data_IF_549471971594
#
_entry.id   IF_549471971594
#
_cell.length_a   1.000
_cell.length_b   1.000
_cell.length_c   1.000
_cell.angle_alpha   90.00
_cell.angle_beta   90.00
_cell.angle_gamma   90.00
#
_symmetry.space_group_name_H-M   'P 1'
#
loop_
_entity.id
_entity.type
_entity.pdbx_description
1 polymer ?
#
# COMPACT_ATOMS: atom_id res chain seq x y z
N UNK A 1 15.16 -18.32 8.49
CA UNK A 1 14.49 -18.28 7.08
C UNK A 1 13.68 -17.82 7.34
N UNK A 2 13.10 -16.94 5.72
CA UNK A 2 11.48 -16.22 5.76
C UNK A 2 10.83 -17.23 5.77
N UNK A 3 9.51 -17.00 6.42
CA UNK A 3 8.57 -17.44 6.35
C UNK A 3 7.73 -17.36 4.92
N UNK A 4 7.24 -18.02 4.26
CA UNK A 4 6.39 -18.10 2.67
C UNK A 4 5.13 -16.91 3.37
N UNK A 5 4.64 -16.06 1.68
CA UNK A 5 3.73 -15.58 2.58
C UNK A 5 2.52 -16.09 2.93
N UNK A 6 1.22 -16.20 3.49
CA UNK A 6 0.64 -16.37 3.67
C UNK A 6 -0.23 -17.33 3.51
N UNK A 7 -0.23 -18.92 3.44
CA UNK A 7 -0.58 -19.86 3.07
C UNK A 7 -2.35 -19.82 2.97
N UNK A 8 -2.89 -19.49 1.78
CA UNK A 8 -4.33 -19.02 1.27
C UNK A 8 -4.82 -20.35 1.57
N UNK A 9 -4.11 -21.52 1.30
CA UNK A 9 -5.27 -22.85 1.80
C UNK A 9 -6.48 -22.83 3.29
N UNK A 10 -5.86 -21.55 3.75
CA UNK A 10 -6.49 -21.20 5.38
C UNK A 10 -7.99 -20.75 5.15
N UNK A 11 -7.83 -19.85 4.07
CA UNK A 11 -9.33 -19.71 3.61
C UNK A 11 -10.52 -20.56 2.50
N UNK A 12 -11.68 -20.33 2.72
CA UNK A 12 -12.31 -21.41 1.87
C UNK A 12 -12.12 -20.93 0.13
N UNK A 13 -12.69 -21.90 -0.55
CA UNK A 13 -12.38 -21.53 -2.38
C UNK A 13 -13.10 -20.20 -2.39
N UNK A 14 -14.16 -19.20 -2.17
CA UNK A 14 -14.26 -18.22 -2.40
C UNK A 14 -13.54 -17.05 -1.95
N UNK A 15 -13.66 -17.26 -0.98
CA UNK A 15 -12.55 -15.77 0.06
C UNK A 15 -11.53 -16.03 -0.46
N UNK A 16 -10.23 -17.48 -0.87
CA UNK A 16 -9.41 -17.35 -1.32
C UNK A 16 -9.23 -16.61 -2.94
N UNK A 17 -9.98 -16.70 -3.45
CA UNK A 17 -10.35 -16.60 -4.80
C UNK A 17 -10.29 -15.21 -4.94
N UNK A 18 -11.11 -14.63 -4.21
CA UNK A 18 -11.17 -12.93 -3.80
C UNK A 18 -10.01 -12.34 -3.66
N UNK A 19 -8.86 -13.01 -2.51
CA UNK A 19 -7.62 -12.89 -2.04
C UNK A 19 -6.85 -12.63 -2.89
N UNK A 20 -6.95 -13.65 -4.09
CA UNK A 20 -6.09 -13.90 -5.23
C UNK A 20 -6.25 -13.28 -6.41
N UNK A 21 -7.30 -12.66 -6.48
CA UNK A 21 -7.70 -11.08 -7.44
C UNK A 21 -6.72 -10.03 -6.57
N UNK A 22 -6.89 -10.08 -5.38
CA UNK A 22 -5.95 -8.64 -4.99
C UNK A 22 -4.14 -8.61 -4.87
N UNK A 23 -4.02 -9.70 -5.10
CA UNK A 23 -2.38 -10.67 -5.22
C UNK A 23 -2.10 -10.28 -6.40
N UNK A 24 -3.49 -10.15 -7.34
CA UNK A 24 -2.97 -10.29 -9.11
C UNK A 24 -2.71 -8.82 -9.24
N UNK A 25 -3.77 -8.00 -8.58
CA UNK A 25 -2.88 -6.82 -8.95
C UNK A 25 -2.15 -5.82 -8.49
N UNK A 26 -1.78 -6.64 -7.16
CA UNK A 26 -0.22 -5.91 -7.18
C UNK A 26 0.90 -6.25 -7.78
N UNK A 27 0.67 -7.59 -8.45
CA UNK A 27 1.43 -7.61 -9.64
C UNK A 27 1.41 -7.15 -10.82
N UNK A 28 0.39 -7.27 -11.14
CA UNK A 28 0.26 -5.81 -12.43
C UNK A 28 0.44 -4.67 -11.88
N UNK A 29 0.06 -3.83 -10.92
CA UNK A 29 1.31 -2.93 -10.70
C UNK A 29 2.41 -3.32 -10.25
N UNK A 30 3.17 -4.01 -9.76
CA UNK A 30 4.63 -4.16 -9.83
C UNK A 30 4.91 -4.36 -11.03
N UNK A 31 4.98 -5.07 -12.08
CA UNK A 31 5.24 -4.83 -13.52
C UNK A 31 5.02 -3.62 -14.03
N UNK A 32 3.94 -2.19 -13.82
CA UNK A 32 3.95 -1.51 -13.85
C UNK A 32 5.20 -0.42 -13.82
N UNK A 33 5.44 -0.72 -12.46
CA UNK A 33 6.26 -0.40 -11.19
C UNK A 33 8.00 -0.46 -12.43
N UNK A 34 8.26 -1.61 -12.91
CA UNK A 34 9.32 -2.01 -13.69
C UNK A 34 9.33 -1.32 -14.91
N UNK A 35 8.08 -0.98 -15.61
CA UNK A 35 8.06 0.27 -17.01
C UNK A 35 8.61 1.44 -16.81
N UNK A 36 8.05 1.92 -15.68
CA UNK A 36 7.55 2.62 -15.43
C UNK A 36 9.51 3.66 -15.03
N UNK A 37 9.87 2.54 -14.01
CA UNK A 37 11.29 2.73 -13.40
C UNK A 37 11.95 2.83 -14.27
N UNK A 38 12.19 2.17 -15.17
CA UNK A 38 13.29 1.56 -16.46
C UNK A 38 13.69 2.45 -17.60
N UNK A 39 11.88 2.61 -18.37
CA UNK A 39 11.68 2.87 -19.33
C UNK A 39 10.95 4.18 -19.21
N UNK A 40 10.78 5.14 -18.56
CA UNK A 40 9.71 6.24 -18.58
C UNK A 40 9.12 7.27 -20.11
N UNK A 41 10.55 7.23 -20.56
CA UNK A 41 9.86 7.91 -21.96
C UNK A 41 9.09 6.86 -22.94
N UNK A 42 9.70 6.02 -22.61
CA UNK A 42 8.64 5.20 -23.76
C UNK A 42 7.33 4.57 -23.68
N UNK A 43 7.24 4.48 -21.93
CA UNK A 43 6.04 4.35 -20.95
C UNK A 43 5.47 5.34 -21.62
N UNK A 44 5.31 6.75 -21.52
CA UNK A 44 4.82 7.86 -21.84
C UNK A 44 3.91 8.01 -23.33
N UNK A 45 4.18 6.92 -24.08
CA UNK A 45 3.78 7.00 -25.60
C UNK A 45 2.88 5.86 -25.79
N UNK A 46 1.66 5.13 -24.22
CA UNK A 46 1.36 4.23 -24.19
C UNK A 46 -0.06 4.69 -23.68
N UNK A 47 -1.47 5.10 -24.02
CA UNK A 47 -2.34 5.89 -23.25
C UNK A 47 -3.60 4.42 -22.57
N UNK A 48 -2.77 3.40 -22.44
CA UNK A 48 -3.28 2.52 -21.31
C UNK A 48 -1.98 1.57 -20.99
N UNK A 49 -2.52 1.10 -19.88
CA UNK A 49 -1.89 0.01 -19.22
C UNK A 49 -1.97 -1.07 -20.14
N UNK A 50 -3.19 -1.51 -20.72
CA UNK A 50 -3.70 -2.23 -21.62
C UNK A 50 -3.11 -2.57 -22.65
N UNK A 51 -2.73 -1.52 -22.92
CA UNK A 51 -1.79 -1.36 -24.35
C UNK A 51 -0.56 -1.54 -24.16
N UNK A 52 0.40 -1.10 -22.97
CA UNK A 52 1.52 -1.20 -22.89
C UNK A 52 2.08 -3.24 -22.68
N UNK A 53 0.89 -4.04 -22.32
CA UNK A 53 0.93 -5.06 -21.86
C UNK A 53 0.86 -5.99 -22.67
N UNK A 54 0.24 -5.48 -23.93
CA UNK A 54 0.34 -6.26 -25.22
C UNK A 54 0.82 -6.39 -25.94
N UNK A 55 1.96 -5.22 -25.93
CA UNK A 55 3.22 -4.81 -26.24
C UNK A 55 3.95 -5.83 -26.30
N UNK A 56 4.16 -7.15 -26.49
CA UNK A 56 4.53 -7.96 -25.78
C UNK A 56 6.10 -7.75 -26.03
N UNK A 57 6.78 -7.28 -27.00
CA UNK A 57 8.01 -6.75 -27.46
C UNK A 57 8.74 -6.09 -26.33
N UNK A 58 7.96 -5.05 -25.84
CA UNK A 58 8.06 -4.32 -25.01
C UNK A 58 8.17 -4.87 -23.46
N UNK A 59 7.30 -5.34 -22.98
CA UNK A 59 6.91 -6.14 -21.83
C UNK A 59 8.02 -7.18 -21.66
N UNK A 60 8.40 -8.14 -22.53
CA UNK A 60 9.78 -9.09 -22.06
C UNK A 60 10.74 -7.96 -22.35
N UNK A 61 11.28 -6.63 -22.55
CA UNK A 61 12.03 -5.60 -22.79
C UNK A 61 12.29 -5.79 -21.04
N UNK A 62 11.20 -5.13 -20.75
CA UNK A 62 10.82 -4.56 -19.42
C UNK A 62 11.45 -5.87 -18.24
N UNK A 63 11.30 -6.59 -18.28
CA UNK A 63 11.92 -8.00 -17.32
C UNK A 63 12.72 -8.43 -18.18
N UNK A 64 13.63 -8.34 -19.17
CA UNK A 64 15.29 -8.97 -19.45
C UNK A 64 15.85 -7.81 -18.24
N UNK A 65 15.71 -6.46 -18.45
CA UNK A 65 15.99 -5.40 -17.56
C UNK A 65 16.34 -6.25 -16.05
N UNK A 66 15.37 -6.34 -15.61
CA UNK A 66 15.52 -6.94 -13.90
C UNK A 66 16.35 -8.33 -14.17
N UNK A 67 16.10 -9.60 -14.73
CA UNK A 67 16.61 -10.50 -15.16
C UNK A 67 18.40 -10.91 -15.07
N UNK A 68 18.98 -9.55 -15.55
CA UNK A 68 20.56 -9.27 -15.55
C UNK A 68 20.94 -9.39 -14.08
N UNK A 69 20.00 -9.17 -12.81
CA UNK A 69 21.03 -9.37 -11.66
C UNK A 69 20.94 -10.95 -10.98
N UNK A 70 20.76 -11.71 -11.88
CA UNK A 70 21.10 -13.43 -11.05
C UNK A 70 19.85 -14.43 -10.53
N UNK A 71 18.82 -14.52 -11.59
CA UNK A 71 17.92 -15.38 -11.27
C UNK A 71 17.15 -15.49 -12.39
N UNK A 72 16.75 -16.98 -12.53
CA UNK A 72 15.92 -17.14 -13.61
C UNK A 72 14.43 -16.53 -13.85
N UNK A 73 14.80 -15.68 -15.13
CA UNK A 73 13.44 -14.70 -14.87
C UNK A 73 12.30 -15.36 -15.36
N UNK A 74 11.65 -14.77 -14.80
CA UNK A 74 9.77 -15.28 -15.28
C UNK A 74 9.22 -15.13 -16.34
N UNK A 75 8.80 -15.82 -17.30
CA UNK A 75 8.59 -15.97 -18.48
C UNK A 75 7.73 -14.08 -18.69
N UNK A 76 7.90 -13.14 -19.54
CA UNK A 76 7.27 -12.26 -20.04
C UNK A 76 5.56 -12.51 -19.92
N UNK A 77 5.28 -13.51 -20.68
CA UNK A 77 4.09 -14.39 -20.64
C UNK A 77 3.62 -14.71 -18.96
N UNK A 78 3.91 -14.02 -18.11
CA UNK A 78 3.36 -14.72 -16.87
C UNK A 78 2.16 -13.19 -16.33
N UNK A 79 2.86 -11.64 -16.71
CA UNK A 79 1.78 -11.03 -16.69
C UNK A 79 0.56 -11.03 -17.60
N UNK A 80 0.97 -11.16 -19.02
CA UNK A 80 -0.13 -11.57 -20.02
C UNK A 80 -1.06 -12.41 -19.61
N UNK A 81 -0.45 -14.10 -19.49
CA UNK A 81 -1.44 -14.94 -19.03
C UNK A 81 -2.50 -14.30 -17.53
N UNK A 82 -1.46 -13.88 -16.93
CA UNK A 82 -2.46 -13.39 -15.90
C UNK A 82 -3.77 -11.86 -15.68
N UNK A 83 -3.23 -11.48 -16.89
CA UNK A 83 -4.47 -9.82 -17.22
C UNK A 83 -5.35 -11.08 -18.17
N UNK A 84 -4.72 -12.15 -18.98
CA UNK A 84 -6.37 -12.86 -19.49
C UNK A 84 -7.08 -13.65 -18.44
N UNK A 85 -6.11 -14.11 -17.66
CA UNK A 85 -6.68 -14.99 -16.89
C UNK A 85 -7.98 -14.03 -15.66
N UNK A 86 -7.82 -12.72 -15.51
CA UNK A 86 -8.60 -11.94 -14.86
C UNK A 86 -9.78 -11.48 -15.85
N UNK A 87 -9.74 -11.01 -17.17
CA UNK A 87 -10.18 -10.77 -17.54
C UNK A 87 -11.51 -12.75 -17.97
N UNK A 88 -10.82 -13.72 -18.25
CA UNK A 88 -11.65 -14.72 -18.47
C UNK A 88 -12.28 -15.21 -17.78
N UNK A 89 -12.22 -14.75 -16.24
CA UNK A 89 -13.14 -14.79 -15.14
C UNK A 89 -14.20 -14.09 -14.96
N UNK A 90 -13.90 -12.92 -15.88
CA UNK A 90 -15.07 -12.14 -15.92
C UNK A 90 -14.77 -10.74 -15.03
N UNK A 91 -13.23 -10.80 -14.39
CA UNK A 91 -12.98 -9.28 -13.51
C UNK A 91 -12.50 -8.17 -14.51
N UNK A 92 -13.03 -7.90 -15.69
CA UNK A 92 -12.60 -6.67 -16.34
C UNK A 92 -12.40 -5.56 -16.01
N UNK A 93 -13.53 -5.01 -14.92
CA UNK A 93 -13.49 -3.53 -14.50
C UNK A 93 -12.23 -3.95 -13.70
N UNK A 94 -11.87 -5.13 -12.42
CA UNK A 94 -10.66 -4.97 -11.94
C UNK A 94 -9.19 -4.28 -13.02
N UNK A 95 -9.26 -4.66 -14.50
CA UNK A 95 -8.26 -4.44 -15.06
C UNK A 95 -8.51 -2.81 -15.22
N UNK A 96 -9.74 -2.34 -15.57
CA UNK A 96 -10.09 -0.83 -15.75
C UNK A 96 -9.31 -0.30 -14.54
N UNK A 97 -9.50 -1.00 -13.15
CA UNK A 97 -8.40 -0.19 -12.15
C UNK A 97 -6.76 0.15 -12.31
N UNK A 98 -6.30 -0.74 -13.19
CA UNK A 98 -4.95 -0.46 -13.93
C UNK A 98 -4.90 0.51 -14.49
N UNK A 99 -5.80 0.53 -15.44
CA UNK A 99 -5.77 2.15 -16.47
C UNK A 99 -6.19 3.08 -15.70
N UNK A 100 -6.89 3.33 -14.48
CA UNK A 100 -7.35 4.06 -14.08
C UNK A 100 -5.92 4.93 -12.75
N UNK A 101 -5.15 4.35 -12.57
CA UNK A 101 -3.99 4.33 -11.80
C UNK A 101 -3.44 4.64 -13.14
N UNK A 102 -3.04 4.06 -14.37
CA UNK A 102 -2.30 4.38 -15.42
C UNK A 102 -2.34 5.83 -15.58
N UNK A 103 -3.80 6.36 -16.24
CA UNK A 103 -3.98 7.55 -16.60
C UNK A 103 -3.88 8.46 -15.38
N UNK A 104 -3.94 8.41 -13.79
CA UNK A 104 -3.65 9.42 -13.24
C UNK A 104 -2.14 9.60 -12.86
N UNK A 105 -1.51 8.72 -13.33
CA UNK A 105 -0.23 8.81 -12.71
C UNK A 105 0.77 8.72 -14.28
N UNK A 106 0.53 8.38 -15.44
CA UNK A 106 1.36 8.28 -16.55
C UNK A 106 1.01 9.06 -17.78
N UNK A 107 -0.67 9.50 -18.03
CA UNK A 107 -1.28 9.74 -19.20
C UNK A 107 -1.35 11.23 -19.05
N UNK A 108 -2.07 11.29 -17.68
CA UNK A 108 -2.93 12.35 -17.26
C UNK A 108 -4.12 12.94 -17.88
N UNK A 109 -4.67 11.89 -18.31
CA UNK A 109 -6.43 12.98 -19.15
C UNK A 109 -7.08 12.67 -17.93
N UNK A 110 -7.24 12.41 -16.95
CA UNK A 110 -8.34 12.55 -15.98
C UNK A 110 -7.89 13.34 -15.10
N UNK A 111 -6.71 13.85 -14.82
CA UNK A 111 -6.28 14.85 -13.94
C UNK A 111 -4.95 15.64 -14.35
N UNK A 112 -4.60 16.75 -14.06
CA UNK A 112 -3.37 17.25 -14.59
C UNK A 112 -2.52 17.12 -13.06
N UNK A 113 -1.10 16.91 -13.31
CA UNK A 113 -0.39 16.49 -12.64
C UNK A 113 0.09 17.53 -11.14
N UNK A 114 -0.10 18.73 -11.42
CA UNK A 114 -0.63 19.58 -10.80
C UNK A 114 -1.21 19.24 -9.10
N UNK A 115 -2.78 19.13 -9.73
CA UNK A 115 -4.14 19.28 -9.15
C UNK A 115 -3.82 17.70 -8.63
N UNK A 116 -3.38 16.42 -9.01
CA UNK A 116 -2.88 15.34 -8.39
C UNK A 116 -2.20 15.47 -7.47
N UNK A 117 -0.71 15.79 -7.58
CA UNK A 117 0.40 16.63 -6.18
C UNK A 117 -0.60 16.60 -4.92
N UNK A 118 -1.01 17.87 -5.69
CA UNK A 118 -1.87 18.88 -4.29
C UNK A 118 -2.79 17.90 -3.23
N UNK A 119 -3.20 16.97 -4.40
CA UNK A 119 -4.60 16.15 -3.97
C UNK A 119 -3.44 15.22 -2.68
N UNK A 120 -2.72 14.96 -2.97
CA UNK A 120 -1.53 13.41 -2.52
C UNK A 120 -1.13 14.17 -1.38
N UNK A 121 -0.66 15.74 -1.11
CA UNK A 121 -0.01 16.11 0.10
C UNK A 121 -0.76 16.79 0.74
N UNK A 122 -2.45 17.08 0.82
CA UNK A 122 -3.28 17.63 1.17
C UNK A 122 -3.28 19.15 0.82
N UNK A 123 -2.80 19.82 -0.67
CA UNK A 123 -3.13 20.98 -0.57
C UNK A 123 -4.33 21.39 -1.63
N UNK A 124 -5.50 20.23 -1.54
CA UNK A 124 -6.68 20.32 -2.07
C UNK A 124 -7.62 21.60 -1.53
N UNK A 125 -7.72 22.19 -0.62
CA UNK A 125 -8.65 22.46 -0.57
C UNK A 125 -8.24 24.11 0.67
N UNK A 126 -8.27 25.14 0.17
CA UNK A 126 -8.25 26.76 0.72
C UNK A 126 -7.90 27.68 -0.40
N UNK A 127 -8.21 28.83 0.11
CA UNK A 127 -8.54 29.80 -0.91
C UNK A 127 -6.73 30.10 -1.36
N UNK A 128 -6.67 30.31 -2.94
CA UNK A 128 -5.24 30.68 -3.27
C UNK A 128 -4.49 29.64 -2.55
N UNK A 129 -3.42 29.07 -3.51
CA UNK A 129 -2.03 29.36 -3.68
C UNK A 129 -1.04 29.26 -4.63
N UNK A 130 -0.24 29.87 -5.12
CA UNK A 130 0.80 29.66 -5.41
C UNK A 130 1.88 30.60 -5.41
N UNK A 131 2.41 30.78 -4.78
CA UNK A 131 3.93 31.29 -5.02
C UNK A 131 5.06 29.73 -4.82
N UNK A 132 5.24 29.26 -6.24
CA UNK A 132 5.85 27.64 -6.42
C UNK A 132 5.31 26.96 -5.62
N UNK A 133 4.14 26.94 -5.26
CA UNK A 133 3.25 25.11 -4.38
C UNK A 133 4.32 24.58 -2.98
N UNK A 134 4.62 25.77 -2.03
CA UNK A 134 4.82 27.24 -2.39
C UNK A 134 6.61 27.06 -1.70
N UNK A 135 7.45 26.99 -2.54
CA UNK A 135 8.52 26.68 -2.56
C UNK A 135 9.09 25.16 -2.66
N UNK A 136 7.87 24.30 -3.29
CA UNK A 136 7.35 23.00 -3.28
C UNK A 136 7.61 22.75 -1.75
N UNK A 137 6.92 22.43 -0.69
CA UNK A 137 7.13 21.74 0.59
C UNK A 137 8.38 22.28 1.02
N UNK A 138 8.79 23.34 0.67
CA UNK A 138 10.30 24.12 1.26
C UNK A 138 11.36 23.42 0.91
N UNK A 139 11.34 22.59 -0.40
CA UNK A 139 12.29 21.65 -0.43
C UNK A 139 12.33 20.44 -0.40
N UNK A 140 11.31 19.74 0.65
CA UNK A 140 11.17 18.39 0.64
C UNK A 140 10.54 17.41 -0.02
N UNK A 141 9.81 18.29 -1.12
CA UNK A 141 8.65 17.68 -1.86
C UNK A 141 8.43 17.97 -3.32
N UNK A 142 8.87 17.38 -4.03
CA UNK A 142 8.72 17.77 -5.82
C UNK A 142 8.41 16.87 -6.34
N UNK A 143 7.66 16.80 -8.13
CA UNK A 143 7.50 16.22 -8.64
C UNK A 143 7.89 16.08 -10.12
N UNK A 144 8.09 15.08 -11.47
CA UNK A 144 7.91 15.24 -12.11
C UNK A 144 6.80 15.04 -12.96
N UNK A 145 6.27 14.91 -14.00
CA UNK A 145 4.84 14.87 -14.11
C UNK A 145 4.56 13.83 -15.37
N UNK A 146 5.35 13.41 -15.69
CA UNK A 146 5.16 12.03 -16.74
C UNK A 146 6.71 11.10 -16.98
N UNK A 147 6.28 10.16 -16.26
CA UNK A 147 5.28 9.52 -15.25
C UNK A 147 5.86 10.36 -14.15
N UNK A 148 4.18 10.60 -13.55
CA UNK A 148 4.34 11.27 -12.01
C UNK A 148 5.00 10.35 -11.29
N UNK A 149 6.29 11.83 -10.74
CA UNK A 149 7.27 10.61 -9.51
C UNK A 149 7.06 11.33 -8.42
N UNK A 150 7.01 11.50 -7.02
CA UNK A 150 7.28 12.32 -6.07
C UNK A 150 8.87 12.27 -5.64
N UNK A 151 9.13 13.13 -5.60
CA UNK A 151 10.76 13.31 -4.60
C UNK A 151 10.42 13.90 -3.83
N UNK A 152 10.56 12.61 -2.90
CA UNK A 152 10.66 13.13 -0.85
C UNK A 152 11.98 13.01 -0.23
N UNK A 153 12.49 14.07 0.87
CA UNK A 153 12.96 13.65 1.87
C UNK A 153 12.30 14.70 3.10
N UNK A 154 12.89 14.41 4.46
CA UNK A 154 12.50 14.91 5.49
C UNK A 154 11.39 14.54 5.94
N UNK A 155 10.62 12.92 4.86
CA UNK A 155 9.52 12.79 6.29
C UNK A 155 10.12 11.84 6.40
N UNK A 156 9.07 11.35 8.12
CA UNK A 156 9.55 10.51 9.02
C UNK A 156 8.95 9.53 8.32
N UNK A 157 9.26 8.09 8.57
CA UNK A 157 8.23 6.84 8.54
C UNK A 157 8.94 5.43 9.31
N UNK A 158 7.38 4.78 9.49
CA UNK A 158 7.80 3.55 10.40
C UNK A 158 7.78 2.43 9.16
N UNK A 159 8.27 1.31 9.74
CA UNK A 159 8.63 -0.09 9.33
C UNK A 159 7.09 -0.89 9.86
N UNK A 160 6.09 -1.13 9.00
CA UNK A 160 4.65 -1.75 9.09
C UNK A 160 4.93 -3.03 8.82
N UNK A 161 5.74 -3.89 7.83
CA UNK A 161 6.08 -5.55 7.45
C UNK A 161 7.15 -5.27 6.79
N UNK A 162 7.96 -6.48 7.25
CA UNK A 162 9.39 -6.77 6.47
C UNK A 162 9.79 -8.11 6.39
N UNK A 163 9.76 -9.16 5.36
CA UNK A 163 10.18 -9.97 5.28
C UNK A 163 11.57 -9.92 4.66
N UNK A 164 12.91 -10.19 5.34
CA UNK A 164 14.08 -10.28 5.58
C UNK A 164 14.55 -11.43 4.40
N UNK A 165 15.76 -11.20 3.13
CA UNK A 165 16.15 -12.01 1.83
C UNK A 165 16.83 -12.78 3.11
N UNK A 166 17.29 -14.38 1.91
CA UNK A 166 17.82 -15.18 2.77
C UNK A 166 19.01 -15.13 3.39
N UNK A 167 19.87 -14.01 2.72
CA UNK A 167 21.11 -13.61 3.29
C UNK A 167 21.09 -11.80 3.56
N UNK A 168 22.29 -11.37 4.41
CA UNK A 168 22.38 -10.21 4.86
C UNK A 168 22.07 -9.34 3.26
N UNK A 169 23.21 -9.41 2.11
CA UNK A 169 23.24 -8.85 1.24
C UNK A 169 22.02 -8.62 0.52
N UNK A 170 20.54 -9.70 0.89
CA UNK A 170 19.42 -9.99 -0.46
C UNK A 170 18.73 -8.82 0.39
N UNK A 171 17.87 -8.06 -0.64
CA UNK A 171 17.09 -7.23 -0.96
C UNK A 171 15.88 -8.38 0.30
N UNK A 172 15.39 -7.34 1.19
CA UNK A 172 14.24 -7.13 2.24
C UNK A 172 13.02 -6.53 1.73
N UNK A 173 12.17 -7.68 1.59
CA UNK A 173 10.67 -6.73 1.03
C UNK A 173 10.47 -5.97 2.44
N UNK A 174 10.14 -4.72 2.36
CA UNK A 174 9.64 -4.12 3.39
C UNK A 174 8.01 -2.90 3.22
N UNK A 175 7.48 -2.76 4.02
CA UNK A 175 6.26 -2.02 3.72
C UNK A 175 6.37 -0.98 4.82
N UNK A 176 6.72 0.34 4.49
CA UNK A 176 6.28 1.68 4.90
C UNK A 176 5.24 2.13 4.93
N UNK A 177 4.68 2.88 6.39
CA UNK A 177 3.91 4.12 6.60
C UNK A 177 4.97 5.08 6.69
N UNK A 178 4.51 6.40 5.41
CA UNK A 178 5.69 7.35 5.08
C UNK A 178 4.10 8.63 5.80
N UNK A 179 4.56 9.04 6.86
CA UNK A 179 3.92 9.81 7.95
C UNK A 179 4.23 11.18 7.68
N UNK A 180 4.41 11.88 8.85
CA UNK A 180 4.79 13.51 9.34
C UNK A 180 6.20 13.63 8.29
N UNK A 181 5.94 15.19 7.80
CA UNK A 181 7.28 15.87 7.51
C UNK A 181 7.58 16.32 8.65
N UNK A 182 9.06 16.41 8.75
CA UNK A 182 9.81 17.07 9.92
C UNK A 182 9.51 18.51 10.72
N UNK A 183 8.92 18.44 11.48
CA UNK A 183 9.44 20.04 12.48
C UNK A 183 7.76 20.43 11.27
N UNK A 184 6.71 20.13 11.07
CA UNK A 184 5.47 20.39 10.23
C UNK A 184 4.39 19.56 10.70
N UNK A 185 2.88 20.39 11.23
CA UNK A 185 1.84 19.20 10.88
C UNK A 185 1.26 18.18 9.60
N UNK A 186 1.96 18.51 8.74
CA UNK A 186 1.46 17.70 7.54
C UNK A 186 2.33 16.30 7.42
N UNK A 187 1.38 15.59 6.70
CA UNK A 187 1.21 14.03 6.46
C UNK A 187 1.01 14.04 5.48
N UNK A 188 1.97 13.00 4.82
CA UNK A 188 1.83 12.49 2.92
C UNK A 188 0.29 11.33 3.97
N UNK A 189 0.77 10.15 4.77
CA UNK A 189 -0.33 9.12 5.13
C UNK A 189 -0.06 8.42 4.51
N UNK A 190 1.09 7.69 3.60
CA UNK A 190 0.69 7.00 2.64
C UNK A 190 1.67 5.73 2.58
N UNK A 191 1.29 4.27 2.35
CA UNK A 191 1.94 3.13 2.51
C UNK A 191 3.15 2.62 1.24
N UNK A 192 4.10 2.39 0.98
CA UNK A 192 4.54 2.05 -0.08
C UNK A 192 5.79 1.09 0.46
N UNK A 193 5.87 0.32 -0.38
CA UNK A 193 6.49 -0.76 -0.73
C UNK A 193 8.22 0.38 -0.58
N UNK A 194 8.50 -0.64 -0.25
CA UNK A 194 10.09 0.24 -0.12
C UNK A 194 11.17 -1.29 0.11
N UNK A 195 12.31 -0.88 -0.63
CA UNK A 195 13.47 -2.46 -1.44
C UNK A 195 14.55 -1.68 -0.76
N UNK A 196 15.28 -1.92 0.23
CA UNK A 196 16.71 -2.20 1.19
C UNK A 196 17.61 -3.47 1.27
N UNK A 197 18.51 -3.65 1.74
CA UNK A 197 18.91 -5.31 1.94
C UNK A 197 18.47 -5.45 3.07
N UNK A 198 19.02 -6.89 3.65
CA UNK A 198 18.00 -7.37 4.89
C UNK A 198 18.79 -6.29 5.97
N UNK A 199 20.67 -6.52 6.05
CA UNK A 199 21.26 -6.00 7.16
C UNK A 199 20.34 -4.24 7.66
N UNK A 200 20.13 -3.62 5.93
CA UNK A 200 20.11 -2.54 6.40
C UNK A 200 18.58 -2.41 6.51
N UNK A 201 17.55 -3.24 6.45
CA UNK A 201 15.90 -3.08 7.36
C UNK A 201 16.30 -4.11 8.31
N UNK A 202 16.94 -4.99 8.99
CA UNK A 202 17.27 -5.11 10.29
C UNK A 202 17.59 -3.88 11.36
N UNK A 203 18.53 -3.37 10.73
CA UNK A 203 19.49 -2.01 12.14
C UNK A 203 17.83 -0.80 11.65
N UNK A 204 17.34 -1.11 10.42
CA UNK A 204 16.06 0.00 10.77
C UNK A 204 14.83 -0.59 11.89
N UNK A 205 14.61 -1.69 11.75
CA UNK A 205 13.49 -2.19 12.75
C UNK A 205 14.01 -2.15 14.16
N UNK A 206 15.35 -2.66 14.26
CA UNK A 206 16.19 -2.65 15.42
C UNK A 206 15.66 -1.28 16.29
N UNK A 207 16.45 -0.24 15.29
CA UNK A 207 16.26 0.97 16.03
C UNK A 207 14.65 1.58 16.33
N UNK A 208 13.77 1.15 15.38
CA UNK A 208 12.18 1.26 15.82
C UNK A 208 11.61 0.56 17.15
N UNK A 209 11.94 -0.88 17.51
CA UNK A 209 12.04 -1.44 18.82
C UNK A 209 12.57 -0.35 19.91
N UNK A 210 13.82 0.25 19.49
CA UNK A 210 14.30 0.91 20.19
C UNK A 210 13.66 2.52 20.60
N UNK A 211 12.68 2.60 20.26
CA UNK A 211 11.09 4.00 20.03
C UNK A 211 11.87 4.79 19.02
N UNK A 212 12.04 4.79 18.00
CA UNK A 212 12.39 5.40 16.89
C UNK A 212 11.81 5.26 15.78
N UNK A 213 11.11 6.56 15.07
CA UNK A 213 10.82 6.78 13.46
C UNK A 213 11.88 6.59 13.19
N UNK A 214 12.31 6.97 11.49
CA UNK A 214 12.98 7.04 10.55
C UNK A 214 13.29 8.45 9.60
N UNK A 215 13.77 9.15 9.88
CA UNK A 215 13.79 10.41 8.79
C UNK A 215 14.61 10.18 7.34
N UNK A 216 13.82 10.34 6.52
CA UNK A 216 14.67 10.60 5.11
C UNK A 216 15.48 11.40 5.02
N UNK A 217 16.96 11.76 4.71
CA UNK A 217 18.15 12.16 5.21
C UNK A 217 18.02 13.23 3.48
N UNK A 218 17.95 12.05 2.58
CA UNK A 218 18.40 12.38 1.02
C UNK A 218 17.18 12.25 0.27
N UNK A 219 16.77 12.87 -0.90
CA UNK A 219 15.95 12.67 -2.03
C UNK A 219 15.61 11.52 -2.44
N UNK A 220 14.48 11.41 -2.34
CA UNK A 220 13.91 9.80 -2.28
C UNK A 220 12.57 9.58 -3.31
N UNK A 221 12.35 9.00 -4.46
CA UNK A 221 11.85 9.23 -5.60
C UNK A 221 10.34 7.66 -5.20
N UNK A 222 9.44 7.96 -5.01
CA UNK A 222 8.27 7.44 -4.48
C UNK A 222 7.17 7.87 -5.60
N UNK A 223 6.80 6.27 -6.56
CA UNK A 223 5.93 6.31 -7.64
C UNK A 223 4.75 6.43 -7.21
N UNK A 224 3.87 7.09 -6.87
CA UNK A 224 2.72 6.69 -6.43
C UNK A 224 1.43 5.71 -7.48
N UNK A 225 2.16 5.64 -9.02
CA UNK A 225 1.58 4.88 -9.57
C UNK A 225 1.38 3.35 -8.94
N UNK A 226 2.12 2.99 -8.37
CA UNK A 226 2.21 1.24 -7.89
C UNK A 226 2.90 1.48 -6.39
N UNK A 227 2.87 2.47 -5.39
CA UNK A 227 2.78 2.41 -3.94
C UNK A 227 4.11 2.18 -3.97
N UNK A 228 4.72 2.83 -4.37
CA UNK A 228 6.77 1.94 -3.99
C UNK A 228 7.44 3.48 -4.10
N UNK A 229 8.55 2.98 -3.12
CA UNK A 229 9.59 3.72 -3.23
C UNK A 229 11.07 3.66 -3.39
N UNK A 230 11.64 4.22 -4.22
CA UNK A 230 13.36 4.01 -4.82
C UNK A 230 13.98 3.39 -3.82
N UNK A 231 14.53 1.91 -4.11
CA UNK A 231 15.79 1.53 -3.41
C UNK A 231 16.54 2.32 -2.66
N UNK A 232 17.40 2.23 -1.48
CA UNK A 232 18.71 3.14 -1.07
C UNK A 232 19.59 2.26 -0.23
N UNK A 233 20.00 3.32 0.69
CA UNK A 233 21.10 2.21 1.71
C UNK A 233 20.78 2.99 3.05
N UNK A 234 20.92 2.36 3.95
CA UNK A 234 20.57 2.69 5.40
C UNK A 234 21.09 4.07 5.83
N UNK A 235 22.46 3.97 5.56
CA UNK A 235 23.43 5.40 5.92
C UNK A 235 22.25 6.96 5.06
N UNK A 236 21.55 6.87 4.27
CA UNK A 236 20.65 7.80 3.67
C UNK A 236 18.90 8.00 4.67
N UNK A 237 18.97 7.14 5.94
CA UNK A 237 17.85 7.27 6.75
C UNK A 237 18.73 7.64 8.32
N UNK A 238 17.78 8.16 9.08
CA UNK A 238 18.22 8.72 10.04
C UNK A 238 16.97 8.44 11.46
N UNK A 239 17.66 7.90 12.11
CA UNK A 239 16.32 7.15 13.65
C UNK A 239 16.31 8.55 14.25
N UNK A 240 14.95 8.86 14.32
CA UNK A 240 14.46 10.36 15.63
C UNK A 240 13.41 9.36 16.30
N UNK A 241 13.39 9.55 17.57
CA UNK A 241 13.00 9.26 19.01
C UNK A 241 11.49 10.29 18.79
N UNK A 242 10.37 9.25 17.82
CA UNK A 242 9.18 10.01 17.68
C UNK A 242 8.26 8.39 16.97
N UNK A 243 8.54 7.48 17.39
CA UNK A 243 7.56 6.36 17.33
C UNK A 243 6.68 6.42 17.22
N UNK A 244 6.24 6.46 18.92
CA UNK A 244 4.94 6.56 19.74
C UNK A 244 3.88 7.88 18.42
N UNK A 245 4.03 8.88 18.21
CA UNK A 245 3.76 9.97 17.61
C UNK A 245 3.57 9.58 16.05
N UNK A 246 4.27 9.16 15.22
CA UNK A 246 3.71 8.39 14.01
C UNK A 246 2.90 7.11 14.05
N UNK A 247 3.13 6.59 15.14
CA UNK A 247 1.90 5.40 15.45
C UNK A 247 0.51 5.98 15.72
N UNK A 248 0.61 7.26 16.32
CA UNK A 248 -0.84 7.81 16.96
C UNK A 248 -0.98 8.75 15.68
N UNK A 249 -0.60 8.97 14.82
CA UNK A 249 -0.90 10.07 13.50
C UNK A 249 -1.45 8.93 12.09
N UNK A 250 -0.41 7.64 12.17
CA UNK A 250 -1.00 6.67 11.41
C UNK A 250 -2.14 6.48 11.68
N UNK A 251 -2.54 5.87 12.96
CA UNK A 251 -3.51 5.29 13.36
C UNK A 251 -5.15 6.50 13.28
N UNK A 252 -4.68 7.20 13.64
CA UNK A 252 -5.85 8.85 13.55
C UNK A 252 -6.24 8.83 12.02
N UNK A 253 -5.17 8.50 10.92
CA UNK A 253 -5.40 8.65 9.70
C UNK A 253 -6.59 7.58 9.40
N UNK A 254 -5.89 5.93 9.83
CA UNK A 254 -6.57 5.22 9.24
C UNK A 254 -8.28 4.66 10.24
N UNK A 255 -8.19 5.41 11.38
CA UNK A 255 -9.18 5.48 12.10
C UNK A 255 -10.22 5.29 11.28
N UNK A 256 -11.39 4.13 11.23
CA UNK A 256 -12.63 3.91 10.72
C UNK A 256 -13.86 4.37 12.14
N UNK A 257 -15.00 4.98 11.92
CA UNK A 257 -16.03 4.62 12.62
C UNK A 257 -16.87 3.43 11.93
N UNK A 258 -18.02 2.64 12.97
CA UNK A 258 -18.69 1.50 12.55
C UNK A 258 -19.76 1.86 11.56
N UNK A 259 -19.70 2.75 11.33
CA UNK A 259 -20.90 3.11 9.81
C UNK A 259 -19.69 2.63 8.34
N UNK A 260 -18.51 3.38 8.61
CA UNK A 260 -17.58 2.99 7.69
C UNK A 260 -16.99 1.87 7.66
N UNK A 261 -17.08 1.16 8.76
CA UNK A 261 -16.42 -0.12 8.34
C UNK A 261 -18.00 -0.98 8.16
N UNK A 262 -19.25 -0.81 8.12
CA UNK A 262 -19.83 -1.55 7.58
C UNK A 262 -20.05 -1.00 5.77
N UNK A 263 -19.48 -0.17 5.85
CA UNK A 263 -19.56 0.12 4.56
C UNK A 263 -18.39 -0.40 3.84
N UNK A 264 -17.08 -0.59 4.73
CA UNK A 264 -15.84 -1.36 3.61
C UNK A 264 -16.26 -2.43 3.75
N UNK A 265 -16.99 -3.28 4.32
CA UNK A 265 -17.39 -4.93 4.58
C UNK A 265 -18.39 -5.00 3.54
N UNK A 266 -19.35 -4.02 2.81
CA UNK A 266 -20.55 -4.45 2.17
C UNK A 266 -19.69 -3.89 0.43
N UNK A 267 -17.97 -3.98 0.55
CA UNK A 267 -17.67 -2.86 -0.53
C UNK A 267 -18.33 -1.88 -0.61
N UNK A 268 -19.23 -0.64 -0.32
CA UNK A 268 -19.49 -0.06 -0.64
C UNK A 268 -18.41 1.29 -0.61
N UNK A 269 -17.69 1.42 -0.56
CA UNK A 269 -16.13 2.16 -0.55
C UNK A 269 -15.47 2.49 -2.19
N UNK A 270 -14.85 3.52 -2.15
CA UNK A 270 -14.38 3.63 -3.35
C UNK A 270 -12.79 2.73 -3.29
N UNK A 271 -12.48 1.78 -4.47
CA UNK A 271 -11.03 0.96 -4.88
C UNK A 271 -10.20 2.04 -5.20
N UNK A 272 -10.10 3.00 -4.60
CA UNK A 272 -8.65 3.91 -4.45
C UNK A 272 -7.66 3.53 -3.92
N UNK A 273 -6.71 2.85 -5.03
CA UNK A 273 -5.43 2.28 -4.65
C UNK A 273 -4.90 3.19 -4.30
N UNK A 274 -4.18 4.74 -4.77
CA UNK A 274 -3.21 5.63 -3.94
C UNK A 274 -3.41 5.52 -2.83
N UNK A 275 -4.70 5.14 -1.68
CA UNK A 275 -4.69 4.80 -0.47
C UNK A 275 -4.41 3.76 0.27
N UNK A 276 -3.98 2.74 -0.64
CA UNK A 276 -4.14 0.88 -0.38
C UNK A 276 -2.83 1.20 0.20
N UNK A 277 -2.45 -0.25 0.89
CA UNK A 277 -1.40 -1.12 1.49
C UNK A 277 -0.95 -2.32 0.89
N UNK A 278 0.00 -2.12 -0.07
CA UNK A 278 0.53 -3.57 -0.88
C UNK A 278 0.95 -4.67 0.34
N UNK A 279 -0.15 -5.61 1.28
CA UNK A 279 0.73 -6.29 2.05
C UNK A 279 1.93 -7.17 1.39
N UNK A 280 2.90 -7.52 2.51
CA UNK A 280 3.89 -8.22 2.29
C UNK A 280 2.99 -10.05 2.45
N UNK A 281 2.61 -9.86 3.61
CA UNK A 281 2.23 -10.95 4.33
C UNK A 281 1.32 -11.92 3.17
N UNK A 282 0.52 -10.94 2.26
CA UNK A 282 -0.49 -11.44 1.40
C UNK A 282 0.36 -11.42 -0.36
N UNK A 283 2.06 -11.51 -0.24
CA UNK A 283 2.61 -10.93 -1.00
C UNK A 283 2.89 -10.30 -1.92
N UNK A 284 2.10 -9.26 -1.76
CA UNK A 284 2.10 -7.84 -2.71
C UNK A 284 0.07 -7.83 -2.93
N UNK A 285 -0.53 -8.13 -2.40
CA UNK A 285 -1.61 -8.20 -2.12
C UNK A 285 -2.04 -6.70 -1.68
N UNK A 286 -3.27 -5.93 -2.85
CA UNK A 286 -3.75 -4.49 -1.96
C UNK A 286 -4.37 -4.79 -0.94
N UNK A 287 -4.71 -4.26 -0.45
CA UNK A 287 -5.34 -4.05 0.85
C UNK A 287 -5.66 -2.65 1.20
N UNK A 288 -7.26 -2.41 1.69
CA UNK A 288 -7.58 -0.76 2.43
C UNK A 288 -6.68 -0.90 4.11
N UNK A 289 -5.90 -0.21 4.32
CA UNK A 289 -5.62 0.26 5.75
C UNK A 289 -6.49 0.71 6.69
N UNK A 290 -6.37 0.23 7.59
CA UNK A 290 -8.05 0.43 8.63
C UNK A 290 -7.32 0.11 10.26
N UNK A 291 -7.99 1.16 11.16
CA UNK A 291 -7.96 1.60 12.62
C UNK A 291 -9.47 1.22 13.17
N UNK A 292 -9.73 0.14 13.96
CA UNK A 292 -10.60 0.01 14.39
C UNK A 292 -11.15 -0.66 15.84
N UNK A 293 -12.08 -0.20 16.47
CA UNK A 293 -11.88 -0.53 17.68
C UNK A 293 -12.80 -2.07 17.69
N UNK A 294 -12.37 -3.30 18.08
CA UNK A 294 -13.13 -4.36 18.25
C UNK A 294 -12.71 -5.51 19.82
N UNK A 295 -13.43 -5.97 19.15
CA UNK A 295 -13.46 -7.09 20.23
C UNK A 295 -12.75 -8.53 19.36
N UNK A 296 -11.72 -9.19 19.97
CA UNK A 296 -11.20 -10.38 19.04
C UNK A 296 -11.36 -11.45 20.60
N UNK A 297 -12.43 -12.43 19.70
CA UNK A 297 -13.33 -13.67 20.20
C UNK A 297 -12.00 -14.65 20.63
N UNK A 298 -11.44 -15.23 19.44
CA UNK A 298 -10.31 -16.20 19.80
C UNK A 298 -8.81 -15.66 19.97
N UNK A 299 -8.33 -16.81 20.34
CA UNK A 299 -6.52 -16.34 20.40
C UNK A 299 -5.97 -16.26 18.70
N UNK A 300 -5.19 -14.80 18.43
CA UNK A 300 -4.81 -14.58 17.37
C UNK A 300 -3.55 -15.68 16.55
N UNK A 301 -3.78 -16.95 16.47
CA UNK A 301 -2.69 -17.88 15.23
C UNK A 301 -2.53 -17.61 14.23
N UNK A 302 -1.67 -18.27 13.61
CA UNK A 302 -0.93 -18.36 12.40
C UNK A 302 -1.86 -19.15 11.65
N UNK A 303 -2.24 -20.45 12.62
CA UNK A 303 -2.37 -21.41 11.84
C UNK A 303 -4.05 -21.98 11.50
N UNK A 304 -4.69 -21.07 12.06
CA UNK A 304 -6.00 -20.68 12.71
C UNK A 304 -6.93 -19.33 12.34
N UNK A 305 -8.00 -19.61 11.41
CA UNK A 305 -8.76 -18.21 11.71
C UNK A 305 -8.91 -17.65 12.76
N UNK A 306 -8.85 -16.20 13.48
CA UNK A 306 -9.75 -16.06 14.73
C UNK A 306 -10.96 -15.06 13.94
N UNK A 307 -11.37 -14.58 15.06
CA UNK A 307 -12.95 -13.54 14.96
C UNK A 307 -12.39 -12.42 15.54
N UNK A 308 -12.87 -11.47 14.84
CA UNK A 308 -13.00 -9.88 15.21
C UNK A 308 -14.29 -9.56 15.22
N UNK A 309 -15.05 -9.02 16.49
CA UNK A 309 -16.32 -8.56 16.17
C UNK A 309 -16.18 -6.95 16.55
N UNK A 310 -16.81 -5.99 15.63
CA UNK A 310 -16.94 -4.79 15.24
C UNK A 310 -18.39 -4.66 15.32
N UNK A 311 -18.99 -3.80 16.04
CA UNK A 311 -19.93 -3.75 16.32
C UNK A 311 -20.87 -4.67 16.03
N UNK A 312 -22.28 -5.15 14.72
CA UNK A 312 -22.62 -6.32 14.82
C UNK A 312 -22.36 -7.03 13.82
N UNK A 313 -21.11 -6.88 13.53
CA UNK A 313 -20.62 -7.62 12.26
C UNK A 313 -19.38 -8.17 12.85
N UNK A 314 -19.00 -9.46 12.45
CA UNK A 314 -17.76 -10.37 12.31
C UNK A 314 -17.14 -10.80 11.43
N UNK A 315 -15.77 -10.25 11.32
CA UNK A 315 -14.80 -10.47 10.36
C UNK A 315 -13.74 -11.64 10.65
N UNK A 316 -13.61 -12.22 9.87
CA UNK A 316 -12.07 -13.22 9.93
C UNK A 316 -10.81 -12.53 10.31
N UNK A 317 -10.06 -12.94 10.89
CA UNK A 317 -8.62 -12.37 11.46
C UNK A 317 -7.80 -13.17 11.58
N UNK A 318 -6.69 -13.34 10.89
CA UNK A 318 -5.46 -13.40 11.02
C UNK A 318 -4.10 -12.98 11.50
N UNK A 319 -2.92 -12.98 12.02
CA UNK A 319 -2.18 -12.36 12.08
C UNK A 319 -1.07 -11.84 11.17
N UNK A 320 -0.79 -10.41 10.84
CA UNK A 320 0.55 -10.33 9.54
C UNK A 320 1.88 -10.97 10.29
N UNK A 321 2.22 -12.27 9.38
CA UNK A 321 3.39 -12.75 9.49
C UNK A 321 4.42 -11.93 9.92
N UNK A 322 4.78 -11.09 8.52
CA UNK A 322 5.75 -10.12 8.79
C UNK A 322 5.94 -8.54 9.99
N UNK A 323 4.61 -8.30 10.40
CA UNK A 323 4.26 -7.16 10.94
C UNK A 323 5.71 -7.19 12.25
N UNK A 324 5.80 -5.82 11.70
CA UNK A 324 6.96 -5.77 13.18
C UNK A 324 6.51 -4.38 13.86
N UNK A 325 5.14 -4.30 14.03
CA UNK A 325 4.22 -3.62 15.50
C UNK A 325 3.82 -5.08 16.24
N UNK A 326 3.01 -3.84 17.50
CA UNK A 326 3.18 -4.88 18.66
C UNK A 326 1.93 -5.14 18.18
N UNK A 327 1.59 -6.59 18.57
CA UNK A 327 0.48 -7.31 18.57
C UNK A 327 0.15 -8.27 19.46
N UNK A 328 -1.17 -8.42 20.38
CA UNK A 328 -1.57 -8.99 21.56
C UNK A 328 -2.49 -9.45 20.74
N UNK A 329 -1.98 -11.26 20.92
CA UNK A 329 -2.84 -12.30 20.21
C UNK A 329 -3.88 -13.36 21.14
N UNK A 330 -3.96 -12.56 22.54
CA UNK A 330 -4.96 -12.75 23.83
C UNK A 330 -6.46 -12.43 23.03
N UNK A 331 -7.45 -13.07 23.48
CA UNK A 331 -8.96 -12.66 23.69
C UNK A 331 -9.67 -11.08 24.09
N UNK A 332 -9.87 -10.12 23.62
CA UNK A 332 -10.12 -9.06 24.65
C UNK A 332 -10.18 -7.81 23.48
N UNK A 333 -10.71 -6.99 24.31
CA UNK A 333 -11.08 -5.13 23.32
C UNK A 333 -9.79 -4.61 23.22
N UNK A 334 -9.45 -4.29 21.93
CA UNK A 334 -8.74 -3.39 21.11
C UNK A 334 -8.77 -2.50 20.20
N UNK A 335 -7.93 -1.34 20.05
CA UNK A 335 -8.08 -1.24 18.89
C UNK A 335 -6.95 -1.68 17.67
N UNK A 336 -7.76 -2.25 16.95
CA UNK A 336 -6.97 -2.93 15.84
C UNK A 336 -6.24 -2.01 14.40
N UNK A 337 -5.04 -2.41 14.53
CA UNK A 337 -4.58 -1.77 12.69
C UNK A 337 -5.02 -3.11 11.49
N UNK A 338 -5.97 -3.19 10.60
CA UNK A 338 -6.02 -4.39 10.07
C UNK A 338 -5.76 -3.58 8.50
N UNK A 339 -4.65 -4.73 7.62
CA UNK A 339 -5.10 -4.68 6.49
C UNK A 339 -6.12 -5.76 5.76
N UNK A 340 -7.34 -5.09 4.93
CA UNK A 340 -8.26 -5.68 4.29
C UNK A 340 -8.33 -5.73 3.10
N UNK A 341 -8.02 -7.16 2.63
CA UNK A 341 -7.79 -7.50 1.16
C UNK A 341 -8.94 -6.77 -0.03
N UNK A 342 -8.78 -5.96 -0.62
CA UNK A 342 -9.89 -5.04 -1.20
C UNK A 342 -10.91 -5.72 -1.71
N UNK A 343 -10.75 -6.83 -2.23
CA UNK A 343 -11.35 -7.73 -3.28
C UNK A 343 -12.28 -8.85 -2.18
N UNK A 344 -12.28 -9.01 -0.70
CA UNK A 344 -12.06 -9.64 0.21
C UNK A 344 -12.68 -8.78 1.65
N UNK A 345 -13.07 -7.69 1.52
CA UNK A 345 -13.01 -7.16 3.09
C UNK A 345 -13.25 -7.52 4.25
N UNK A 346 -14.25 -8.43 4.12
CA UNK A 346 -14.48 -9.45 5.32
C UNK A 346 -12.83 -10.74 5.87
N UNK A 347 -12.06 -10.67 5.06
CA UNK A 347 -10.66 -10.89 5.55
C UNK A 347 -9.84 -9.68 6.41
N UNK A 348 -9.32 -9.82 8.17
CA UNK A 348 -8.64 -9.04 8.05
C UNK A 348 -7.07 -9.18 8.70
N UNK A 349 -6.45 -8.96 8.23
CA UNK A 349 -4.69 -9.18 8.44
C UNK A 349 -4.52 -8.20 9.19
N UNK A 350 -4.85 -8.91 11.11
CA UNK A 350 -3.97 -8.02 11.69
C UNK A 350 -2.52 -7.47 11.85
N UNK A 351 -2.44 -6.41 11.73
CA UNK A 351 -1.00 -6.00 11.95
C UNK A 351 -0.83 -5.28 13.17
N UNK A 352 -1.27 -5.06 13.63
CA UNK A 352 -0.95 -4.13 14.99
C UNK A 352 -2.78 -4.28 16.11
N UNK A 353 -2.45 -4.16 17.45
CA UNK A 353 -3.32 -4.13 18.45
C UNK A 353 -2.88 -3.37 19.04
N UNK A 354 -3.42 -2.20 20.06
CA UNK A 354 -3.20 -1.25 21.17
C UNK A 354 -4.14 -1.34 22.15
N UNK A 355 -3.86 -1.22 23.72
CA UNK A 355 -5.28 -0.41 24.10
C UNK A 355 -6.00 0.36 23.53
N UNK A 356 -7.44 -0.04 23.89
CA UNK A 356 -8.77 1.45 23.67
C UNK A 356 -8.28 2.07 24.57
N UNK A 357 -7.20 2.72 25.42
CA UNK A 357 -6.82 3.67 25.82
C UNK A 357 -6.19 4.69 24.71
N UNK A 358 -5.86 4.23 24.07
CA UNK A 358 -5.18 5.01 22.72
C UNK A 358 -6.06 5.99 22.30
N UNK A 359 -7.59 5.73 22.39
CA UNK A 359 -8.51 6.49 22.24
C UNK A 359 -8.34 7.74 22.25
N UNK A 360 -8.58 7.80 23.66
CA UNK A 360 -8.58 9.63 23.89
C UNK A 360 -7.51 10.51 23.42
N UNK A 361 -6.71 9.78 22.90
CA UNK A 361 -5.52 10.27 22.32
C UNK A 361 -5.40 10.31 20.76
N UNK A 362 -7.01 9.61 19.70
CA UNK A 362 -7.07 9.22 18.59
C UNK A 362 -7.47 11.35 18.20
N UNK A 363 -7.04 11.73 16.91
CA UNK A 363 -8.06 12.43 16.76
C UNK A 363 -8.57 12.66 15.76
N UNK A 364 -9.35 11.80 14.77
CA UNK A 364 -9.84 11.20 13.34
C UNK A 364 -9.16 12.56 12.08
N UNK A 365 -8.79 11.69 11.37
CA UNK A 365 -8.08 12.94 10.23
C UNK A 365 -8.45 12.47 8.87
N UNK A 366 -8.97 12.52 7.79
CA UNK A 366 -9.05 11.87 6.54
C UNK A 366 -7.95 12.11 5.82
N UNK A 367 -7.16 11.39 5.42
CA UNK A 367 -5.82 11.01 4.77
C UNK A 367 -6.37 11.84 3.02
N UNK A 368 -5.02 12.89 2.81
CA UNK A 368 -5.47 13.60 1.97
C UNK A 368 -5.45 12.76 0.45
N UNK A 369 -5.07 11.20 0.36
CA UNK A 369 -5.03 10.93 -0.78
C UNK A 369 -6.68 10.59 -1.25
N UNK A 370 -7.32 10.48 0.38
CA UNK A 370 -8.99 10.07 0.04
C UNK A 370 -9.86 11.50 -0.63
N UNK A 371 -8.93 12.12 -1.00
CA UNK A 371 -9.80 13.69 -2.03
C UNK A 371 -10.12 13.49 -3.60
N UNK A 372 -9.07 12.05 -3.54
CA UNK A 372 -9.26 11.35 -5.26
C UNK A 372 -10.50 10.47 -5.26
N UNK A 373 -10.94 10.00 -4.06
CA UNK A 373 -12.25 8.73 -3.93
C UNK A 373 -12.90 9.26 -5.27
N UNK A 374 -13.01 9.75 -5.75
CA UNK A 374 -14.29 10.17 -6.62
C UNK A 374 -14.05 9.82 -8.19
N UNK A 375 -12.80 9.77 -8.11
CA UNK A 375 -12.12 8.73 -9.62
C UNK A 375 -11.94 7.50 -9.71
N UNK A 376 -12.34 6.73 -8.44
CA UNK A 376 -12.19 5.27 -8.14
C UNK A 376 -13.71 5.14 -8.74
N UNK A 377 -13.93 4.03 -8.93
CA UNK A 377 -15.25 3.10 -8.92
C UNK A 377 -15.75 2.63 -7.14
N UNK A 378 -16.75 2.16 -7.46
CA UNK A 378 -16.54 1.10 -5.44
C UNK A 378 -16.12 -0.24 -6.11
N UNK A 379 -15.62 -0.60 -4.66
CA UNK A 379 -15.08 -1.94 -4.79
C UNK A 379 -15.80 -2.98 -5.44
N UNK A 380 -17.80 -2.92 -4.97
CA UNK A 380 -18.65 -4.15 -5.66
C UNK A 380 -18.65 -3.97 -6.95
N UNK A 381 -17.95 -2.70 -7.43
CA UNK A 381 -18.66 -3.01 -9.04
C UNK A 381 -17.46 -3.54 -10.44
N UNK A 382 -16.06 -3.53 -8.81
CA UNK A 382 -15.06 -3.96 -9.70
C UNK A 382 -14.33 -5.41 -9.16
N UNK A 383 -15.36 -5.89 -8.27
CA UNK A 383 -14.81 -6.89 -7.46
C UNK A 383 -15.54 -7.98 -7.16
N UNK A 384 -17.05 -7.83 -7.24
CA UNK A 384 -18.26 -8.80 -7.45
C UNK A 384 -18.65 -9.18 -9.28
N UNK A 385 -18.46 -10.30 -9.61
CA UNK A 385 -18.88 -10.94 -10.44
C UNK A 385 -20.50 -10.25 -11.19
N UNK A 386 -20.53 -9.92 -12.74
CA UNK A 386 -22.32 -9.58 -12.81
C UNK A 386 -23.36 -10.47 -12.49
N UNK A 387 -22.65 -11.64 -11.95
CA UNK A 387 -23.45 -12.72 -11.32
C UNK A 387 -23.52 -12.82 -9.54
N UNK A 388 -23.25 -11.49 -8.80
CA UNK A 388 -23.30 -11.52 -7.79
C UNK A 388 -23.93 -10.26 -7.16
N UNK A 389 -24.06 -9.09 -7.92
CA UNK A 389 -24.26 -7.88 -7.98
C UNK A 389 -26.19 -8.12 -8.45
#
# INVERSE_FOLDING_TARGET
MSLPPIDLSLFDKKVRGKIRLAVSMGQLLHFIYLAVKNFPDRVAKYSSFLQLINDKEFAAEVLRKESRFGGRGGSPLKYLGLVNAIAQRGYSRLLELADIVWDLTVYHSRIDPKTLFNNIVGLASEKHYSLLDEMRIHGKATYKRSPFIMNIRHYNYITVEVEYGGRSEALAKTLIYIGSLADTNESLGLFARFSVRSIDAEHVVRKQEEGCAHRLIKTFRLYPTVLRMQRLSYKRVYPVQNQRSEVLNMLSELFIDDKKFASLINMDVPANILAMAPSISLGGGLCFATAFRGELLDFLGIEKEAKIKVADTVIKAIPSYYSVLDCQKSPGDYVFMVFHPFTAPKVGLVVATYSTNVLGSLKPKRRNVSSLDNLFPKVEEVAKLPSET
#
